data_IF_173415816056
#
_entry.id   IF_173415816056
#
_cell.length_a   1.000
_cell.length_b   1.000
_cell.length_c   1.000
_cell.angle_alpha   90.00
_cell.angle_beta   90.00
_cell.angle_gamma   90.00
#
_symmetry.space_group_name_H-M   'P 1'
#
loop_
_entity.id
_entity.type
_entity.pdbx_description
1 polymer ?
#
# COMPACT_ATOMS: atom_id res chain seq x y z
N UNK A 1 7.02 20.78 3.27
CA UNK A 1 6.58 20.29 4.56
C UNK A 1 6.57 19.06 4.88
N UNK A 2 7.92 19.23 6.16
CA UNK A 2 8.56 18.17 6.36
C UNK A 2 7.99 16.54 6.88
N UNK A 3 8.03 15.74 6.42
CA UNK A 3 7.96 14.21 6.78
C UNK A 3 9.38 14.06 7.74
N UNK A 4 9.24 13.37 8.79
CA UNK A 4 10.08 13.26 9.67
C UNK A 4 9.58 12.29 10.36
N UNK A 5 10.57 11.54 11.27
CA UNK A 5 10.62 10.47 12.19
C UNK A 5 9.07 10.61 13.06
N UNK A 6 8.59 11.39 13.20
CA UNK A 6 7.89 11.74 14.34
C UNK A 6 6.17 11.55 13.16
N UNK A 7 6.15 12.41 12.17
CA UNK A 7 4.80 12.29 11.48
C UNK A 7 4.56 9.97 10.97
N UNK A 8 6.03 10.30 10.69
CA UNK A 8 5.75 8.22 10.21
C UNK A 8 5.50 7.51 11.62
N UNK A 9 5.89 7.89 12.84
CA UNK A 9 5.72 6.75 13.88
C UNK A 9 4.72 7.02 14.06
N UNK A 10 4.00 8.49 14.09
CA UNK A 10 2.59 9.36 14.28
C UNK A 10 1.73 8.60 13.54
N UNK A 11 1.77 7.84 11.84
CA UNK A 11 0.95 7.19 11.46
C UNK A 11 1.08 5.84 11.37
N UNK A 12 2.05 5.43 11.84
CA UNK A 12 2.13 4.07 12.27
C UNK A 12 1.13 3.78 13.50
N UNK A 13 1.51 4.43 14.60
CA UNK A 13 0.78 3.96 15.83
C UNK A 13 -0.80 4.63 15.21
N UNK A 14 -1.26 5.12 14.69
CA UNK A 14 -2.91 5.08 14.48
C UNK A 14 -3.53 3.95 13.34
N UNK A 15 -2.46 3.94 12.41
CA UNK A 15 -2.71 2.40 11.34
C UNK A 15 -2.56 1.18 11.74
N UNK A 16 -1.38 1.23 12.39
CA UNK A 16 -1.81 -0.09 13.35
C UNK A 16 -2.65 -0.13 14.57
N UNK A 17 -2.98 0.50 15.25
CA UNK A 17 -4.31 0.06 16.21
C UNK A 17 -5.51 0.24 15.44
N UNK A 18 -5.57 1.32 14.94
CA UNK A 18 -6.61 0.99 14.19
C UNK A 18 -7.18 -0.28 13.15
N UNK A 19 -5.91 -0.87 12.19
CA UNK A 19 -5.75 -1.56 11.78
C UNK A 19 -5.74 -3.22 12.39
N UNK A 20 -4.90 -3.35 13.78
CA UNK A 20 -5.28 -4.39 14.80
C UNK A 20 -6.73 -4.15 15.01
N UNK A 21 -7.04 -3.27 15.15
CA UNK A 21 -9.17 -3.12 15.66
C UNK A 21 -9.98 -3.96 14.62
N UNK A 22 -9.77 -3.24 13.56
CA UNK A 22 -10.20 -3.77 12.21
C UNK A 22 -10.50 -5.47 11.81
N UNK A 23 -9.22 -5.60 12.36
CA UNK A 23 -8.66 -6.88 11.65
C UNK A 23 -9.80 -7.76 12.95
N UNK A 24 -9.44 -7.17 14.62
CA UNK A 24 -10.47 -8.36 15.30
C UNK A 24 -11.63 -7.98 15.03
N UNK A 25 -11.99 -7.02 14.17
CA UNK A 25 -13.86 -6.85 14.19
C UNK A 25 -13.81 -7.84 12.79
N UNK A 26 -13.20 -8.03 11.88
CA UNK A 26 -13.27 -9.13 10.83
C UNK A 26 -13.66 -9.80 11.08
N UNK A 27 -12.40 -10.63 12.06
CA UNK A 27 -12.95 -11.79 12.46
C UNK A 27 -14.00 -12.56 12.91
N UNK A 28 -14.38 -11.52 13.68
CA UNK A 28 -15.89 -11.79 14.53
C UNK A 28 -16.72 -11.93 13.59
N UNK A 29 -16.87 -10.77 12.33
CA UNK A 29 -17.74 -10.73 10.99
C UNK A 29 -18.28 -11.28 10.54
N UNK A 30 -16.87 -11.60 9.83
CA UNK A 30 -16.60 -12.52 8.49
C UNK A 30 -15.41 -12.20 7.90
N UNK A 31 -14.22 -13.91 8.09
CA UNK A 31 -13.15 -13.44 7.61
C UNK A 31 -12.68 -13.28 5.86
N UNK A 32 -13.93 -12.96 5.11
CA UNK A 32 -13.45 -13.08 3.71
C UNK A 32 -12.83 -10.71 4.29
N UNK A 33 -13.64 -10.28 5.11
CA UNK A 33 -13.24 -9.05 5.30
C UNK A 33 -11.93 -8.87 5.76
N UNK A 34 -11.31 -9.99 6.48
CA UNK A 34 -9.57 -9.53 6.78
C UNK A 34 -8.81 -9.66 5.94
N UNK A 35 -8.74 -9.56 4.75
CA UNK A 35 -7.51 -9.20 3.57
C UNK A 35 -7.69 -7.89 4.08
N UNK A 36 -8.75 -6.96 3.67
CA UNK A 36 -9.43 -5.06 3.66
C UNK A 36 -8.77 -5.22 4.87
N UNK A 37 -9.38 -5.79 5.94
CA UNK A 37 -8.60 -5.10 7.57
C UNK A 37 -7.50 -5.26 7.50
N UNK A 38 -6.84 -5.93 7.21
CA UNK A 38 -5.09 -5.93 7.25
C UNK A 38 -4.16 -5.01 6.43
N UNK A 39 -5.30 -4.50 5.33
CA UNK A 39 -4.38 -2.62 4.79
C UNK A 39 -4.31 -1.79 5.70
N UNK A 40 -5.16 -1.33 6.86
CA UNK A 40 -3.90 -0.55 7.44
C UNK A 40 -2.95 -0.94 8.09
N UNK A 41 -3.23 -1.74 8.79
CA UNK A 41 -2.09 -2.69 9.60
C UNK A 41 -0.68 -2.90 8.83
N UNK A 42 -0.67 -3.13 7.31
CA UNK A 42 0.51 -3.12 6.56
C UNK A 42 0.56 -1.97 6.50
N UNK A 43 -0.24 -1.08 6.30
CA UNK A 43 0.67 0.18 5.58
C UNK A 43 1.33 1.18 7.36
N UNK A 44 0.80 0.66 8.09
CA UNK A 44 1.04 1.35 9.77
C UNK A 44 2.56 0.79 9.67
N UNK A 45 2.74 -0.63 9.77
CA UNK A 45 4.06 -1.27 9.42
C UNK A 45 5.02 -0.82 8.75
N UNK A 46 4.38 -0.43 7.35
CA UNK A 46 5.32 0.38 6.01
C UNK A 46 5.38 1.79 6.54
N UNK A 47 4.91 2.63 7.34
CA UNK A 47 5.35 3.46 7.79
C UNK A 47 6.03 3.54 9.14
N UNK A 48 6.17 2.58 10.21
CA UNK A 48 7.08 2.38 11.16
C UNK A 48 8.66 2.22 10.73
N UNK A 49 8.49 1.06 9.44
CA UNK A 49 9.82 0.75 8.44
C UNK A 49 10.45 2.65 8.03
N UNK A 50 9.33 3.31 7.58
CA UNK A 50 9.80 4.46 6.83
C UNK A 50 10.94 5.54 8.09
N UNK A 51 9.65 5.53 9.55
CA UNK A 51 10.37 6.74 10.33
C UNK A 51 11.55 5.67 11.02
N UNK A 52 11.61 4.66 10.50
CA UNK A 52 13.30 4.11 10.98
C UNK A 52 14.22 4.36 9.74
N UNK A 53 14.00 4.56 8.88
CA UNK A 53 14.98 5.04 8.07
C UNK A 53 15.17 6.56 7.99
N UNK A 54 14.27 7.49 8.64
CA UNK A 54 14.69 8.67 9.33
C UNK A 54 15.21 9.07 10.37
N UNK A 55 15.37 7.95 11.07
CA UNK A 55 15.83 7.84 12.36
C UNK A 55 17.73 7.59 11.90
N UNK A 56 17.68 6.73 10.49
CA UNK A 56 19.21 6.13 10.39
C UNK A 56 20.07 7.78 9.38
N UNK A 57 18.81 8.15 8.77
CA UNK A 57 19.47 9.10 8.60
C UNK A 57 20.00 11.03 9.16
N UNK A 58 19.20 10.41 10.16
CA UNK A 58 19.09 11.75 11.21
C UNK A 58 20.58 11.75 12.31
N UNK A 59 20.96 10.30 12.53
CA UNK A 59 22.30 9.56 13.29
C UNK A 59 23.24 9.24 12.44
N UNK A 60 22.99 9.29 11.11
CA UNK A 60 24.62 8.95 10.05
C UNK A 60 24.40 7.61 10.20
N UNK A 61 23.12 6.57 10.64
CA UNK A 61 23.52 4.89 10.45
C UNK A 61 22.93 4.46 9.29
N UNK A 62 23.93 4.02 8.84
CA UNK A 62 23.25 3.74 7.05
C UNK A 62 23.09 1.97 7.42
N UNK A 63 23.12 1.26 8.49
CA UNK A 63 22.61 0.01 8.74
C UNK A 63 21.00 0.37 9.07
N UNK A 64 20.69 1.57 9.62
CA UNK A 64 19.64 1.21 9.86
C UNK A 64 18.64 2.23 9.21
N UNK A 65 19.31 3.12 8.07
CA UNK A 65 18.73 3.50 6.71
C UNK A 65 18.81 2.04 5.71
N UNK A 66 19.60 1.38 5.69
CA UNK A 66 19.28 0.30 4.88
C UNK A 66 18.31 -0.76 5.04
N UNK A 67 17.69 -1.16 6.15
CA UNK A 67 17.14 -2.02 6.88
C UNK A 67 15.95 -1.49 7.30
N UNK A 68 15.30 -0.21 7.49
CA UNK A 68 14.36 0.85 7.47
C UNK A 68 13.65 0.82 5.55
N UNK A 69 14.37 0.86 5.18
CA UNK A 69 13.79 1.28 3.42
C UNK A 69 14.38 0.31 2.72
N UNK A 70 14.84 -1.53 2.76
CA UNK A 70 14.51 -3.02 2.88
C UNK A 70 12.74 -2.92 3.22
N UNK A 71 12.50 -2.36 4.33
CA UNK A 71 11.36 -2.71 5.42
C UNK A 71 10.54 -1.84 4.36
N UNK A 72 10.71 -1.25 3.78
CA UNK A 72 9.35 0.49 3.49
C UNK A 72 9.11 -1.10 2.06
N UNK A 73 10.51 -0.68 0.82
CA UNK A 73 10.35 -1.36 -0.29
C UNK A 73 9.67 -2.17 -0.26
N UNK A 74 9.82 -3.42 0.54
CA UNK A 74 9.12 -4.62 0.55
C UNK A 74 7.96 -4.05 0.26
N UNK A 75 7.01 -3.29 1.23
CA UNK A 75 5.72 -3.47 1.26
C UNK A 75 4.98 -2.68 -0.36
N UNK A 76 5.88 -1.50 -0.27
CA UNK A 76 5.66 -0.94 -1.70
C UNK A 76 5.83 -1.34 -3.31
N UNK A 77 7.03 -2.52 -3.27
CA UNK A 77 7.14 -2.64 -4.43
C UNK A 77 6.83 -4.19 -4.54
N UNK A 78 6.56 -5.13 -3.41
CA UNK A 78 6.17 -6.13 -3.73
C UNK A 78 4.91 -6.64 -3.14
N UNK A 79 4.23 -6.24 -1.46
CA UNK A 79 2.86 -6.66 -1.24
C UNK A 79 1.90 -6.17 -1.55
N UNK A 80 1.93 -4.51 -2.27
CA UNK A 80 0.95 -4.03 -2.54
C UNK A 80 0.44 -4.35 -4.03
N UNK A 81 1.17 -4.94 -4.76
CA UNK A 81 0.46 -5.23 -5.98
C UNK A 81 -0.28 -6.82 -6.01
N UNK A 82 0.55 -7.64 -4.89
CA UNK A 82 -0.18 -8.87 -4.68
C UNK A 82 -1.65 -8.85 -3.73
N UNK A 83 -1.28 -8.14 -2.60
CA UNK A 83 -2.51 -8.23 -1.59
C UNK A 83 -3.70 -6.85 -2.45
N UNK A 84 -3.75 -6.39 -3.03
CA UNK A 84 -4.68 -5.85 -2.88
C UNK A 84 -5.62 -6.30 -3.87
N UNK A 85 -5.34 -6.75 -5.50
CA UNK A 85 -5.92 -7.43 -5.71
C UNK A 85 -6.75 -9.07 -4.98
N UNK A 86 -5.54 -9.75 -4.16
CA UNK A 86 -6.06 -10.43 -3.49
C UNK A 86 -7.29 -10.20 -2.39
N UNK A 87 -7.30 -9.06 -1.52
CA UNK A 87 -7.96 -8.05 -0.94
C UNK A 87 -8.98 -8.18 -1.88
N UNK A 88 -9.30 -7.86 -3.12
CA UNK A 88 -10.33 -7.61 -3.97
C UNK A 88 -11.07 -8.92 -3.96
N UNK A 89 -9.82 -10.46 -4.70
CA UNK A 89 -10.72 -11.67 -4.84
C UNK A 89 -11.53 -11.93 -4.06
N UNK A 90 -10.84 -12.15 -2.57
CA UNK A 90 -11.23 -12.47 -1.25
C UNK A 90 -12.95 -11.94 -0.96
N UNK A 91 -12.96 -10.31 -1.21
CA UNK A 91 -13.97 -9.85 -0.85
C UNK A 91 -14.86 -10.03 -1.85
N UNK A 92 -14.90 -10.30 -3.15
CA UNK A 92 -16.13 -10.33 -4.77
C UNK A 92 -16.81 -11.52 -4.46
N UNK A 93 -18.23 -11.58 -4.24
CA UNK A 93 -18.94 -12.90 -4.44
C UNK A 93 -18.65 -14.14 -5.44
N UNK A 94 -18.77 -14.90 -4.98
CA UNK A 94 -18.27 -16.89 -4.92
C UNK A 94 -18.47 -16.77 -6.81
N UNK A 95 -19.50 -16.18 -6.94
CA UNK A 95 -19.96 -16.69 -8.74
C UNK A 95 -19.75 -15.56 -9.28
N UNK A 96 -19.24 -14.28 -9.22
CA UNK A 96 -18.17 -13.23 -9.74
C UNK A 96 -17.47 -13.66 -10.60
N UNK A 97 -17.92 -13.57 -12.28
CA UNK A 97 -16.87 -13.46 -13.35
C UNK A 97 -15.44 -13.15 -13.28
N UNK A 98 -15.35 -11.91 -12.37
CA UNK A 98 -14.11 -10.89 -12.06
C UNK A 98 -13.11 -11.91 -11.17
N UNK A 99 -14.01 -12.71 -10.44
CA UNK A 99 -12.97 -13.65 -9.61
C UNK A 99 -11.50 -13.63 -10.07
N UNK A 100 -11.65 -14.59 -11.45
CA UNK A 100 -10.97 -15.18 -12.44
C UNK A 100 -9.60 -14.07 -12.60
N UNK A 101 -10.16 -13.11 -13.07
CA UNK A 101 -9.39 -11.94 -13.18
C UNK A 101 -8.56 -10.81 -12.40
N UNK A 102 -9.17 -10.94 -10.98
CA UNK A 102 -8.79 -10.13 -9.52
C UNK A 102 -7.69 -11.68 -9.35
N UNK A 103 -7.69 -12.72 -9.19
CA UNK A 103 -6.64 -13.62 -9.52
C UNK A 103 -5.48 -13.64 -10.48
N UNK A 104 -6.29 -13.31 -11.79
CA UNK A 104 -4.85 -13.03 -12.69
C UNK A 104 -4.22 -12.11 -12.04
N UNK A 105 -4.31 -11.06 -11.99
CA UNK A 105 -4.00 -9.47 -10.79
C UNK A 105 -2.76 -9.81 -9.95
N UNK A 106 -3.72 -10.54 -8.95
CA UNK A 106 -2.49 -11.19 -8.29
C UNK A 106 -1.09 -11.79 -8.75
N UNK A 107 -1.38 -12.83 -9.53
CA UNK A 107 -0.48 -13.62 -10.34
C UNK A 107 0.69 -12.59 -10.92
N UNK A 108 -0.01 -11.51 -11.71
CA UNK A 108 1.21 -10.67 -12.34
C UNK A 108 1.45 -9.40 -11.17
N UNK A 109 1.22 -9.16 -10.36
CA UNK A 109 1.46 -8.54 -9.25
C UNK A 109 2.88 -9.20 -8.66
N UNK A 110 2.26 -10.67 -8.41
CA UNK A 110 3.42 -11.04 -7.81
C UNK A 110 5.00 -11.23 -8.64
N UNK A 111 4.50 -11.95 -9.99
CA UNK A 111 5.48 -12.03 -10.85
C UNK A 111 6.50 -10.20 -10.95
N UNK A 112 5.33 -9.16 -11.12
CA UNK A 112 5.92 -7.91 -10.87
C UNK A 112 6.56 -7.84 -9.79
N UNK A 113 6.14 -7.72 -8.27
CA UNK A 113 7.17 -8.09 -7.13
C UNK A 113 7.75 -8.25 -6.90
N UNK A 114 7.99 -9.82 -7.14
CA UNK A 114 9.42 -9.96 -7.43
C UNK A 114 10.45 -9.84 -7.78
N UNK A 115 9.91 -9.06 -9.49
CA UNK A 115 11.36 -8.42 -9.95
C UNK A 115 11.51 -7.26 -9.61
N UNK A 116 10.65 -6.82 -9.11
CA UNK A 116 11.20 -5.51 -8.28
C UNK A 116 12.06 -5.41 -6.82
N UNK A 117 11.41 -6.14 -6.35
CA UNK A 117 12.04 -6.16 -5.11
C UNK A 117 13.12 -7.25 -4.64
N UNK A 118 13.18 -8.80 -5.60
CA UNK A 118 14.39 -9.46 -5.11
C UNK A 118 15.58 -8.92 -5.14
N UNK A 119 15.66 -8.41 -6.39
CA UNK A 119 16.85 -7.82 -6.87
C UNK A 119 17.75 -6.87 -5.90
N UNK A 120 16.92 -6.34 -5.05
CA UNK A 120 17.17 -5.24 -4.00
C UNK A 120 17.85 -6.30 -2.87
N UNK A 121 16.87 -7.49 -2.34
CA UNK A 121 16.97 -8.38 -1.27
C UNK A 121 19.08 -8.95 -2.07
N UNK A 122 19.58 -9.01 -3.04
CA UNK A 122 20.43 -9.83 -3.58
C UNK A 122 21.80 -8.81 -3.94
N UNK A 123 21.40 -7.59 -4.27
CA UNK A 123 21.96 -6.06 -3.94
C UNK A 123 21.91 -5.19 -3.40
N UNK A 124 22.15 -5.15 -2.23
CA UNK A 124 21.02 -4.32 -1.28
C UNK A 124 22.22 -3.08 -1.73
N UNK A 125 22.99 -2.49 -2.13
CA UNK A 125 24.30 -1.53 -2.40
C UNK A 125 22.62 -0.78 -3.75
N UNK A 126 22.25 -1.37 -4.34
CA UNK A 126 20.81 -0.86 -5.27
C UNK A 126 19.80 0.11 -4.68
N UNK A 127 19.83 -0.07 -3.05
CA UNK A 127 18.89 0.72 -2.45
C UNK A 127 19.68 1.96 -1.95
N UNK A 128 19.43 2.96 -2.87
CA UNK A 128 19.52 4.44 -2.52
C UNK A 128 18.41 5.38 -1.72
N UNK A 129 18.83 6.01 -0.61
CA UNK A 129 18.04 7.08 -0.27
C UNK A 129 18.33 8.10 -0.09
N UNK A 130 17.94 9.08 -0.68
CA UNK A 130 18.24 10.42 -0.53
C UNK A 130 16.87 11.54 0.03
N UNK A 131 17.27 12.76 0.91
CA UNK A 131 16.68 13.46 1.31
C UNK A 131 16.46 14.48 0.43
N UNK A 132 15.75 14.76 -0.28
CA UNK A 132 14.79 15.72 -0.82
C UNK A 132 13.89 16.65 -0.68
N UNK A 133 13.90 17.57 -0.13
CA UNK A 133 13.45 18.83 -0.05
C UNK A 133 12.22 18.67 1.46
N UNK A 134 13.20 17.70 2.78
CA UNK A 134 12.41 17.55 3.82
C UNK A 134 11.29 16.15 3.32
N UNK A 135 11.84 15.21 2.30
CA UNK A 135 11.04 13.72 2.22
C UNK A 135 11.99 13.00 1.81
N UNK A 136 11.71 11.84 1.84
CA UNK A 136 13.02 10.58 1.35
C UNK A 136 12.65 9.93 0.43
N UNK A 137 13.64 10.09 -0.58
CA UNK A 137 12.91 9.65 -2.52
C UNK A 137 14.31 8.05 -2.07
N UNK A 138 13.43 7.40 -2.63
CA UNK A 138 13.95 5.82 -2.87
C UNK A 138 14.58 5.68 -4.52
N UNK A 139 15.81 6.18 -4.59
CA UNK A 139 16.13 6.52 -6.18
C UNK A 139 17.52 5.68 -6.63
N UNK A 140 17.00 4.12 -6.23
CA UNK A 140 18.22 3.37 -6.36
C UNK A 140 18.01 2.51 -8.06
N UNK A 141 18.77 1.40 -8.16
CA UNK A 141 18.64 1.06 -9.10
C UNK A 141 17.50 -0.27 -9.38
N UNK A 142 16.55 -0.20 -10.67
CA UNK A 142 15.62 -1.04 -10.42
C UNK A 142 16.05 -2.13 -11.78
N UNK A 143 15.99 -3.67 -11.78
CA UNK A 143 16.08 -4.26 -12.70
C UNK A 143 15.38 -3.63 -13.96
N UNK A 144 14.12 -3.45 -13.30
CA UNK A 144 13.49 -3.05 -14.83
C UNK A 144 13.63 -1.84 -15.91
N UNK A 145 14.93 -0.92 -15.10
CA UNK A 145 15.08 -0.03 -16.19
C UNK A 145 16.46 -0.48 -17.05
N UNK A 146 16.99 -1.57 -16.88
CA UNK A 146 17.76 -2.30 -18.11
C UNK A 146 16.34 -2.80 -19.54
N UNK A 147 15.12 -3.15 -19.19
CA UNK A 147 13.94 -3.34 -20.33
C UNK A 147 13.32 -2.33 -20.62
N UNK A 148 12.91 -1.51 -19.60
CA UNK A 148 11.71 -0.40 -20.16
C UNK A 148 12.46 0.64 -18.77
N UNK A 149 11.65 1.93 -19.50
CA UNK A 149 11.76 3.33 -19.06
C UNK A 149 11.00 3.02 -17.32
N UNK A 150 11.27 3.80 -15.96
CA UNK A 150 10.97 3.77 -14.91
C UNK A 150 9.52 4.65 -14.97
N UNK A 151 9.72 5.07 -15.97
CA UNK A 151 7.98 5.62 -15.84
C UNK A 151 7.00 4.41 -16.07
N UNK A 152 6.92 3.72 -17.01
CA UNK A 152 6.75 2.23 -17.09
C UNK A 152 6.00 1.37 -16.22
N UNK A 153 7.35 1.84 -15.29
CA UNK A 153 7.26 0.41 -14.07
C UNK A 153 6.05 1.40 -13.27
N UNK A 154 6.11 2.37 -13.17
CA UNK A 154 5.39 2.66 -12.31
C UNK A 154 3.90 2.93 -12.72
N UNK A 155 3.42 3.20 -14.42
CA UNK A 155 2.12 2.86 -14.70
C UNK A 155 1.74 1.41 -14.13
N UNK A 156 2.58 0.28 -14.59
CA UNK A 156 2.40 -0.91 -14.50
C UNK A 156 1.68 -1.02 -13.08
N UNK A 157 2.81 -0.55 -12.19
CA UNK A 157 2.40 -0.94 -10.79
C UNK A 157 1.12 0.05 -10.41
N UNK A 158 0.87 1.45 -10.66
CA UNK A 158 -0.12 2.06 -10.42
C UNK A 158 -2.00 1.41 -11.17
N UNK A 159 -1.69 0.74 -12.32
CA UNK A 159 -2.73 -0.39 -12.69
C UNK A 159 -2.90 -1.26 -11.89
N UNK A 160 -1.74 -2.32 -11.76
CA UNK A 160 -2.28 -3.08 -10.61
C UNK A 160 -2.93 -3.34 -9.32
N UNK A 161 -2.76 -2.25 -8.74
CA UNK A 161 -3.28 -1.50 -7.31
C UNK A 161 -4.27 -0.72 -7.71
N UNK A 162 -4.75 0.16 -8.76
CA UNK A 162 -5.92 0.58 -9.42
C UNK A 162 -7.12 -0.12 -9.77
N UNK A 163 -6.86 -0.91 -11.09
CA UNK A 163 -7.64 -1.09 -11.57
C UNK A 163 -8.93 -2.31 -10.62
N UNK A 164 -7.57 -3.30 -10.00
CA UNK A 164 -8.84 -4.17 -9.00
C UNK A 164 -9.82 -3.40 -8.28
N UNK A 165 -9.63 -2.58 -7.24
CA UNK A 165 -10.33 -2.08 -6.62
C UNK A 165 -11.82 -1.07 -6.92
N UNK A 166 -11.24 -0.77 -8.15
CA UNK A 166 -12.58 -0.05 -9.11
C UNK A 166 -13.53 -0.45 -10.17
N UNK A 167 -13.01 -2.06 -10.13
CA UNK A 167 -14.17 -3.08 -10.72
C UNK A 167 -14.76 -3.86 -9.96
N UNK A 168 -14.42 -4.26 -8.32
CA UNK A 168 -14.97 -4.40 -7.60
C UNK A 168 -16.56 -4.32 -7.44
N UNK A 169 -17.44 -5.29 -6.97
CA UNK A 169 -18.69 -4.97 -6.88
C UNK A 169 -18.74 -3.94 -5.18
N UNK A 170 -17.80 -4.25 -4.66
CA UNK A 170 -18.31 -3.36 -3.52
C UNK A 170 -17.97 -1.73 -3.82
N UNK A 171 -19.11 -1.12 -3.45
CA UNK A 171 -18.94 0.53 -3.77
C UNK A 171 -17.83 1.13 -3.30
N UNK A 172 -17.73 0.56 -1.80
CA UNK A 172 -16.39 0.96 -1.21
C UNK A 172 -14.93 1.39 -1.46
N UNK A 173 -15.06 -0.28 -2.27
CA UNK A 173 -13.71 -0.67 -2.83
C UNK A 173 -13.33 0.21 -3.92
N UNK A 174 -14.34 0.65 -4.38
CA UNK A 174 -14.49 1.49 -5.85
C UNK A 174 -14.00 3.09 -5.27
N UNK A 175 -14.44 3.17 -4.05
CA UNK A 175 -13.88 4.30 -3.44
C UNK A 175 -12.28 4.65 -2.83
N UNK A 176 -11.92 3.10 -2.17
CA UNK A 176 -10.83 3.06 -2.03
C UNK A 176 -9.70 3.15 -3.70
N UNK A 177 -10.11 2.69 -4.46
CA UNK A 177 -9.95 2.71 -5.45
C UNK A 177 -9.45 4.50 -6.19
N UNK A 178 -10.44 5.43 -6.06
CA UNK A 178 -10.56 6.57 -6.16
C UNK A 178 -9.69 7.07 -5.29
N UNK A 179 -9.62 7.09 -4.21
CA UNK A 179 -8.90 7.71 -2.81
C UNK A 179 -7.47 7.35 -3.85
N UNK A 180 -6.97 5.91 -4.10
CA UNK A 180 -5.22 6.46 -4.78
C UNK A 180 -5.56 7.14 -6.14
N UNK A 181 -6.57 7.18 -7.11
CA UNK A 181 -5.96 8.33 -7.62
C UNK A 181 -5.92 9.62 -7.85
N UNK A 182 -6.76 10.12 -6.05
CA UNK A 182 -6.96 11.29 -6.36
C UNK A 182 -5.76 11.70 -5.16
N UNK A 183 -5.14 10.24 -4.24
CA UNK A 183 -3.33 10.61 -4.20
C UNK A 183 -2.29 10.62 -4.96
N UNK A 184 -2.77 9.82 -5.59
CA UNK A 184 -1.56 10.19 -6.85
C UNK A 184 -1.61 11.26 -7.66
N UNK A 185 -2.75 12.05 -7.84
CA UNK A 185 -3.30 13.36 -8.47
C UNK A 185 -2.41 14.48 -7.75
N UNK A 186 -2.55 14.23 -6.43
CA UNK A 186 -2.26 15.41 -4.93
C UNK A 186 -0.48 15.04 -5.60
N UNK A 187 -0.02 13.96 -5.72
CA UNK A 187 1.44 13.76 -5.46
C UNK A 187 1.89 13.98 -6.24
N UNK A 188 1.58 14.29 -7.65
CA UNK A 188 2.28 14.23 -8.81
C UNK A 188 2.49 16.38 -8.90
N UNK A 189 0.91 16.74 -8.94
CA UNK A 189 0.90 18.10 -8.58
C UNK A 189 1.26 18.72 -7.66
N UNK A 190 1.83 18.34 -6.47
CA UNK A 190 2.54 19.37 -5.44
C UNK A 190 4.07 18.43 -4.94
N UNK A 191 4.11 17.34 -5.38
CA UNK A 191 5.68 16.43 -4.64
C UNK A 191 5.89 16.51 -5.94
N UNK A 192 6.64 16.38 -7.05
CA UNK A 192 7.34 16.35 -8.02
C UNK A 192 8.43 15.38 -7.77
N UNK A 193 9.15 15.66 -6.66
CA UNK A 193 10.55 14.75 -6.30
C UNK A 193 9.98 14.02 -4.95
N UNK A 194 9.06 13.69 -4.47
CA UNK A 194 9.26 13.10 -2.95
C UNK A 194 8.09 12.06 -3.08
N UNK A 195 7.56 11.37 -4.39
CA UNK A 195 6.11 10.90 -4.89
C UNK A 195 6.30 9.34 -3.90
N UNK A 196 6.99 8.87 -3.90
CA UNK A 196 7.29 7.49 -3.50
C UNK A 196 6.65 7.23 -1.61
N UNK A 197 7.05 8.20 -0.84
CA UNK A 197 7.17 8.19 0.12
C UNK A 197 5.91 9.15 0.87
N UNK A 198 5.31 9.64 0.49
CA UNK A 198 4.03 10.91 0.21
C UNK A 198 3.03 10.46 -0.06
N UNK A 199 3.24 9.72 -1.29
CA UNK A 199 1.82 8.57 -1.99
C UNK A 199 2.00 7.38 -0.83
N UNK A 200 2.53 6.58 -0.30
CA UNK A 200 2.95 5.83 0.66
C UNK A 200 1.66 5.87 2.32
N UNK A 201 2.40 7.29 2.62
CA UNK A 201 1.28 7.94 3.97
C UNK A 201 -0.10 8.16 3.22
N UNK A 202 -0.21 8.98 2.34
CA UNK A 202 -1.69 9.23 2.37
C UNK A 202 -2.41 7.89 1.51
N UNK A 203 -2.22 7.40 1.01
CA UNK A 203 -2.71 5.74 0.31
C UNK A 203 -2.41 4.77 1.75
N UNK A 204 -1.97 5.03 2.84
CA UNK A 204 -2.20 4.31 4.09
C UNK A 204 -3.07 5.20 4.74
N UNK A 205 -3.28 5.93 5.12
CA UNK A 205 -4.21 7.16 5.38
C UNK A 205 -5.65 6.72 4.89
N UNK A 206 -5.66 6.63 3.56
CA UNK A 206 -6.95 6.52 2.63
C UNK A 206 -7.36 4.82 3.43
N UNK A 207 -6.65 4.19 3.77
CA UNK A 207 -7.01 2.87 4.34
C UNK A 207 -7.74 2.94 5.55
N UNK A 208 -7.83 4.03 6.24
CA UNK A 208 -8.88 3.92 7.29
C UNK A 208 -10.00 4.08 7.05
N UNK A 209 -9.54 4.95 5.92
CA UNK A 209 -11.58 4.61 5.53
C UNK A 209 -12.18 3.26 5.61
N UNK A 210 -11.76 2.10 4.98
CA UNK A 210 -11.80 0.96 5.45
C UNK A 210 -12.43 0.16 6.36
N UNK A 211 -11.92 0.71 7.52
CA UNK A 211 -12.15 0.28 8.99
C UNK A 211 -13.44 0.75 9.03
N UNK A 212 -14.29 2.04 8.81
CA UNK A 212 -15.66 2.77 9.22
C UNK A 212 -16.56 1.76 8.19
N UNK A 213 -16.23 1.02 7.08
CA UNK A 213 -17.24 0.37 6.18
C UNK A 213 -17.12 -1.33 7.22
N UNK A 214 -15.91 -2.01 8.10
CA UNK A 214 -15.58 -2.46 8.70
C UNK A 214 -16.78 -2.54 9.92
N UNK A 215 -17.11 -1.97 10.82
CA UNK A 215 -17.68 -1.55 11.46
C UNK A 215 -19.06 -1.26 11.36
N UNK A 216 -19.37 -0.39 10.26
CA UNK A 216 -20.80 -0.31 9.85
C UNK A 216 -21.43 -1.52 9.48
N UNK A 217 -20.86 -2.29 8.75
CA UNK A 217 -21.40 -3.38 8.02
C UNK A 217 -21.89 -4.53 9.60
N UNK A 218 -21.65 -3.94 10.69
CA UNK A 218 -22.41 -4.85 12.11
C UNK A 218 -24.17 -4.20 11.41
N UNK A 219 -24.28 -3.23 11.22
CA UNK A 219 -25.62 -2.99 10.62
C UNK A 219 -26.17 -3.67 9.56
N UNK A 220 -25.26 -4.02 8.38
CA UNK A 220 -25.82 -4.98 7.08
C UNK A 220 -26.58 -6.31 7.69
N UNK A 221 -25.80 -6.70 8.57
CA UNK A 221 -26.86 -8.06 9.09
C UNK A 221 -28.37 -8.00 9.57
N UNK A 222 -28.87 -6.50 9.84
CA UNK A 222 -29.95 -6.32 10.67
C UNK A 222 -30.96 -5.60 8.84
N UNK A 223 -29.93 -5.37 8.24
CA UNK A 223 -30.71 -4.73 7.21
C UNK A 223 -29.90 -4.88 5.88
N UNK A 224 -30.72 -6.02 4.96
CA UNK A 224 -29.79 -6.46 3.80
C UNK A 224 -30.29 -5.82 2.41
N UNK A 225 -30.87 -4.76 2.53
CA UNK A 225 -31.28 -3.71 1.60
C UNK A 225 -30.89 -2.79 1.13
N UNK A 226 -29.84 -2.32 1.99
CA UNK A 226 -28.78 -1.19 1.80
C UNK A 226 -27.25 -1.35 1.00
N UNK A 227 -27.05 -2.47 1.07
CA UNK A 227 -25.88 -2.57 -0.20
C UNK A 227 -26.21 -3.59 -1.46
N UNK A 228 -27.10 -3.33 -2.26
CA UNK A 228 -27.42 -4.22 -3.87
C UNK A 228 -27.43 -2.38 -4.42
#
# INVERSE_FOLDING_TARGET
MCLSAEVSFTASVFLVGGGAFATWKATQINWRYLPVALMPLFAGIQQFMEGNVWVGVNTGDPFTVLWGAMGFIFFTWFMWPIWIPIAVYVLEPPDSPRKKLFLAFAAIGLAFGLLLYVPHVINPDWVEVTVNRDSLAYEGTMLLDYMMPRWMTYVIYLFLIIVPPLMSHYLHMRYFGGTIIAVVIVDVLLLRYAAISFFCLLAGLGTLHLIYIILRNKCARECPMLFA
#
